data_IF_890439227844
#
_entry.id   IF_890439227844
#
_cell.length_a   1.000
_cell.length_b   1.000
_cell.length_c   1.000
_cell.angle_alpha   90.00
_cell.angle_beta   90.00
_cell.angle_gamma   90.00
#
_symmetry.space_group_name_H-M   'P 1'
#
loop_
_entity.id
_entity.type
_entity.pdbx_description
1 polymer ?
#
# COMPACT_ATOMS: atom_id res chain seq x y z
N UNK A 1 -49.38 -47.48 -41.93
CA UNK A 1 -49.34 -46.10 -41.41
C UNK A 1 -48.90 -45.98 -40.58
N UNK A 2 -48.38 -44.93 -39.56
CA UNK A 2 -47.08 -44.79 -40.38
C UNK A 2 -45.73 -44.71 -39.64
N UNK A 3 -44.89 -45.29 -40.41
CA UNK A 3 -43.46 -44.49 -40.64
C UNK A 3 -42.18 -44.16 -40.19
N UNK A 4 -41.22 -44.93 -40.29
CA UNK A 4 -40.05 -44.62 -39.35
C UNK A 4 -39.71 -43.93 -40.86
N UNK A 5 -38.64 -42.50 -40.30
CA UNK A 5 -37.87 -42.26 -41.22
C UNK A 5 -36.74 -41.44 -39.54
N UNK A 6 -35.24 -41.73 -39.88
CA UNK A 6 -34.00 -41.49 -40.40
C UNK A 6 -33.59 -40.32 -39.88
N UNK A 7 -32.86 -40.28 -39.18
CA UNK A 7 -31.20 -39.13 -38.87
C UNK A 7 -30.09 -40.29 -39.22
N UNK A 8 -29.39 -40.03 -39.75
CA UNK A 8 -27.92 -41.04 -40.63
C UNK A 8 -26.29 -40.39 -39.87
N UNK A 9 -25.55 -40.58 -39.63
CA UNK A 9 -24.39 -40.21 -39.06
C UNK A 9 -23.75 -39.19 -39.85
N UNK A 10 -22.93 -38.18 -39.55
CA UNK A 10 -21.85 -37.56 -40.07
C UNK A 10 -21.28 -37.43 -38.85
N UNK A 11 -19.46 -37.63 -39.46
CA UNK A 11 -18.35 -37.63 -38.20
C UNK A 11 -17.85 -36.64 -39.19
N UNK A 12 -17.50 -35.49 -38.87
CA UNK A 12 -16.45 -34.35 -39.02
C UNK A 12 -15.12 -34.30 -38.26
N UNK A 13 -14.01 -34.83 -39.23
CA UNK A 13 -12.87 -34.79 -38.62
C UNK A 13 -12.01 -33.37 -38.41
N UNK A 14 -11.80 -33.58 -37.28
CA UNK A 14 -10.63 -32.60 -36.52
C UNK A 14 -9.02 -31.71 -37.52
N UNK A 15 -9.39 -30.91 -37.60
CA UNK A 15 -7.93 -30.55 -38.69
C UNK A 15 -6.89 -30.00 -37.90
N UNK A 16 -5.34 -30.71 -37.89
CA UNK A 16 -4.52 -30.31 -37.81
C UNK A 16 -3.82 -29.02 -38.42
N UNK A 17 -3.40 -27.91 -38.01
CA UNK A 17 -2.80 -27.32 -38.56
C UNK A 17 -1.42 -27.72 -38.15
N UNK A 18 -0.22 -27.60 -39.30
CA UNK A 18 1.16 -27.83 -38.64
C UNK A 18 1.50 -26.86 -38.60
N UNK A 19 2.87 -26.70 -37.32
CA UNK A 19 3.24 -25.47 -37.28
C UNK A 19 4.70 -25.32 -37.67
N UNK A 20 4.91 -24.41 -38.63
CA UNK A 20 6.07 -24.41 -39.84
C UNK A 20 7.31 -23.30 -38.53
N UNK A 21 8.45 -23.98 -38.96
CA UNK A 21 9.82 -23.64 -38.23
C UNK A 21 10.57 -22.34 -38.84
N UNK A 22 10.36 -21.29 -38.78
CA UNK A 22 11.23 -20.50 -39.23
C UNK A 22 12.84 -20.91 -38.99
N UNK A 23 13.52 -21.16 -39.54
CA UNK A 23 15.11 -21.06 -39.48
C UNK A 23 15.55 -19.47 -40.29
N UNK A 24 16.35 -18.92 -39.86
CA UNK A 24 16.99 -17.95 -40.76
C UNK A 24 18.56 -18.27 -39.75
N UNK A 25 19.87 -18.83 -41.02
CA UNK A 25 21.29 -18.15 -40.66
C UNK A 25 21.56 -18.52 -42.52
N UNK A 26 22.59 -17.37 -42.95
CA UNK A 26 23.55 -16.92 -42.67
C UNK A 26 24.35 -16.97 -44.05
N UNK A 27 24.87 -15.54 -44.07
CA UNK A 27 26.21 -15.18 -44.99
C UNK A 27 26.02 -13.87 -45.17
N UNK A 28 27.00 -13.17 -45.70
CA UNK A 28 28.09 -13.01 -45.37
C UNK A 28 29.17 -11.63 -45.80
N UNK A 29 29.93 -10.98 -45.27
CA UNK A 29 30.91 -10.42 -45.92
C UNK A 29 30.48 -9.02 -46.42
N UNK A 30 31.80 -8.14 -44.91
CA UNK A 30 32.20 -7.25 -45.86
C UNK A 30 33.42 -6.75 -44.74
N UNK A 31 35.00 -7.03 -45.41
CA UNK A 31 36.41 -6.74 -44.60
C UNK A 31 36.13 -5.03 -43.85
N UNK A 32 36.58 -4.94 -43.12
CA UNK A 32 37.04 -3.42 -42.61
C UNK A 32 38.49 -3.82 -41.22
N UNK A 33 39.31 -3.06 -42.11
CA UNK A 33 40.50 -3.59 -41.29
C UNK A 33 40.72 -3.06 -39.89
N UNK A 34 41.64 -3.21 -39.06
CA UNK A 34 41.82 -3.08 -37.78
C UNK A 34 42.77 -2.26 -37.91
N UNK A 35 42.48 -0.80 -37.76
CA UNK A 35 43.54 0.20 -37.43
C UNK A 35 43.90 0.40 -36.15
N UNK A 36 44.68 0.56 -35.66
CA UNK A 36 45.96 0.11 -34.49
C UNK A 36 45.62 1.66 -34.15
N UNK A 37 44.90 1.91 -33.46
CA UNK A 37 44.98 3.80 -32.31
C UNK A 37 45.78 3.58 -31.03
N UNK A 38 47.21 3.72 -31.21
CA UNK A 38 47.80 3.89 -30.65
C UNK A 38 47.54 5.30 -29.24
N UNK A 39 46.73 4.74 -28.23
CA UNK A 39 46.45 6.08 -27.20
C UNK A 39 47.44 6.24 -26.32
N UNK A 40 48.03 7.45 -26.70
CA UNK A 40 49.14 8.05 -25.74
C UNK A 40 47.84 8.12 -24.27
N UNK A 41 48.74 8.55 -23.05
CA UNK A 41 47.88 8.44 -22.01
C UNK A 41 48.62 10.24 -21.50
N UNK A 42 47.25 10.71 -21.72
CA UNK A 42 47.43 12.66 -21.01
C UNK A 42 47.40 12.14 -19.63
N UNK A 43 48.21 13.01 -19.18
CA UNK A 43 49.08 13.08 -17.28
C UNK A 43 47.56 13.78 -17.17
N UNK A 44 46.70 13.64 -16.80
CA UNK A 44 45.66 14.89 -15.74
C UNK A 44 46.12 14.64 -14.21
N UNK A 45 46.82 15.88 -13.60
CA UNK A 45 46.96 15.96 -12.16
C UNK A 45 46.24 15.65 -11.51
N UNK A 46 47.02 14.79 -10.56
CA UNK A 46 46.32 14.35 -9.65
C UNK A 46 46.52 15.20 -8.29
N UNK A 47 45.01 15.56 -7.49
CA UNK A 47 45.12 16.40 -6.67
C UNK A 47 45.60 15.72 -5.80
N UNK A 48 45.96 15.49 -5.23
CA UNK A 48 46.73 14.84 -3.56
C UNK A 48 45.66 15.57 -2.21
N UNK A 49 44.89 15.28 -2.13
CA UNK A 49 44.26 16.16 -0.21
C UNK A 49 45.54 16.07 0.63
N UNK A 50 46.74 16.46 0.59
CA UNK A 50 47.43 16.89 1.80
C UNK A 50 46.79 16.61 2.73
N UNK A 51 46.43 15.79 4.20
CA UNK A 51 46.28 15.76 5.52
C UNK A 51 47.07 16.55 6.27
N UNK A 52 46.46 17.60 6.63
CA UNK A 52 47.18 18.39 7.61
C UNK A 52 46.54 17.44 8.95
N UNK A 53 47.90 16.76 9.55
CA UNK A 53 47.92 16.45 11.17
C UNK A 53 48.00 17.25 12.51
N UNK A 54 46.50 16.65 12.48
CA UNK A 54 46.08 17.48 13.55
C UNK A 54 46.64 17.01 14.88
N UNK A 55 47.30 18.10 16.22
CA UNK A 55 48.08 17.21 17.17
C UNK A 55 47.06 16.42 18.25
N UNK A 56 47.52 15.44 18.94
CA UNK A 56 46.83 14.81 19.66
C UNK A 56 46.06 15.52 20.91
N UNK A 57 45.14 15.35 20.89
CA UNK A 57 44.22 16.64 22.38
C UNK A 57 44.79 15.02 23.42
N UNK A 58 45.09 15.70 24.49
CA UNK A 58 45.23 15.03 25.44
C UNK A 58 44.12 14.11 25.82
N UNK A 59 43.88 13.01 26.28
CA UNK A 59 42.48 12.68 26.91
C UNK A 59 42.83 13.16 28.37
N UNK A 60 41.97 13.60 29.05
CA UNK A 60 41.59 13.62 30.52
C UNK A 60 40.77 12.42 30.95
N UNK A 61 41.57 11.29 31.83
CA UNK A 61 41.14 10.97 32.53
C UNK A 61 39.90 11.19 33.69
N UNK A 62 38.70 10.78 33.74
CA UNK A 62 37.61 11.11 34.38
C UNK A 62 38.15 10.67 36.10
N UNK A 63 38.47 11.67 37.10
CA UNK A 63 38.38 11.14 38.39
C UNK A 63 37.52 10.62 39.21
N UNK A 64 37.67 9.48 39.65
CA UNK A 64 36.36 9.36 40.62
C UNK A 64 36.03 10.40 41.63
N UNK A 65 34.38 10.88 41.43
CA UNK A 65 33.74 11.52 42.58
C UNK A 65 32.74 10.43 43.16
N UNK A 66 33.56 11.16 44.50
CA UNK A 66 32.82 10.63 45.66
C UNK A 66 30.89 10.46 45.45
N UNK A 67 30.74 9.26 46.12
CA UNK A 67 29.20 8.94 45.67
C UNK A 67 28.59 9.71 47.03
N UNK A 68 27.70 10.98 47.10
CA UNK A 68 27.25 10.78 48.27
C UNK A 68 25.98 10.09 48.46
N UNK A 69 25.82 10.06 49.91
CA UNK A 69 25.05 9.14 50.73
C UNK A 69 23.60 9.89 50.86
N UNK A 70 22.40 9.19 50.22
CA UNK A 70 20.96 10.09 50.18
C UNK A 70 20.88 10.13 51.80
N UNK A 71 20.71 11.09 52.35
CA UNK A 71 19.91 11.51 53.91
C UNK A 71 18.79 11.27 53.61
N UNK A 72 17.78 10.37 54.94
CA UNK A 72 16.61 10.10 54.75
C UNK A 72 15.80 11.55 55.45
N UNK A 73 14.92 12.38 54.46
CA UNK A 73 13.72 13.04 54.13
C UNK A 73 12.80 12.73 55.12
N UNK A 74 12.46 13.17 56.12
CA UNK A 74 10.74 12.70 56.77
C UNK A 74 9.65 13.06 55.82
N UNK A 75 8.80 12.10 54.91
CA UNK A 75 7.43 12.09 54.44
C UNK A 75 6.50 13.16 55.81
N UNK A 76 5.69 14.16 54.93
CA UNK A 76 4.85 14.91 55.76
C UNK A 76 3.66 14.33 55.24
N UNK A 77 2.66 14.21 56.18
CA UNK A 77 1.08 13.74 55.87
C UNK A 77 0.55 15.00 55.24
N UNK A 78 -0.24 14.69 54.27
CA UNK A 78 -1.22 15.51 53.41
C UNK A 78 -2.56 15.86 54.28
N UNK A 79 -2.93 17.16 54.77
CA UNK A 79 -4.42 17.49 55.51
C UNK A 79 -4.85 17.68 54.53
N UNK A 80 -6.08 16.82 54.11
CA UNK A 80 -7.41 16.98 53.33
C UNK A 80 -7.77 18.23 54.13
N UNK A 81 -8.13 19.50 53.14
CA UNK A 81 -9.18 20.29 53.41
C UNK A 81 -10.34 20.24 51.97
N UNK A 82 -11.53 20.25 52.60
CA UNK A 82 -12.67 20.21 51.50
C UNK A 82 -12.56 21.50 50.91
N UNK A 83 -13.04 21.82 49.58
CA UNK A 83 -12.97 22.65 48.52
C UNK A 83 -14.79 22.00 47.87
N UNK A 84 -15.41 22.67 48.60
CA UNK A 84 -16.69 22.86 47.62
C UNK A 84 -16.73 22.59 45.93
N UNK A 85 -17.09 21.79 45.47
CA UNK A 85 -17.32 22.34 43.91
C UNK A 85 -19.01 21.89 43.48
N UNK A 86 -19.24 23.02 42.73
CA UNK A 86 -20.57 22.95 42.58
C UNK A 86 -20.48 21.94 41.34
N UNK A 87 -21.57 21.30 41.33
CA UNK A 87 -21.78 20.05 39.92
C UNK A 87 -22.75 20.64 38.98
N UNK A 88 -22.71 20.90 37.55
CA UNK A 88 -23.38 21.14 36.67
C UNK A 88 -24.82 19.87 36.59
N UNK A 89 -26.10 20.00 36.45
CA UNK A 89 -26.56 19.03 36.38
C UNK A 89 -26.44 18.75 35.04
N UNK A 90 -26.67 17.28 34.90
CA UNK A 90 -26.87 16.61 33.58
C UNK A 90 -27.75 16.53 32.63
N UNK A 91 -27.39 17.46 31.67
CA UNK A 91 -29.50 17.16 30.62
C UNK A 91 -28.91 16.04 29.93
N UNK A 92 -30.53 15.14 30.42
CA UNK A 92 -30.65 13.90 29.73
C UNK A 92 -31.27 14.15 28.54
N UNK A 93 -30.85 14.15 26.88
CA UNK A 93 -31.85 14.00 26.05
C UNK A 93 -30.74 13.63 24.55
N UNK A 94 -30.49 11.68 25.33
CA UNK A 94 -30.40 10.63 24.10
C UNK A 94 -31.44 10.41 23.02
N UNK A 95 -31.89 10.69 21.88
CA UNK A 95 -32.66 9.85 21.14
C UNK A 95 -32.31 8.67 20.68
N UNK A 96 -32.97 7.61 20.44
CA UNK A 96 -31.90 6.31 20.77
C UNK A 96 -32.19 6.21 19.22
N UNK A 97 -31.15 6.37 18.51
CA UNK A 97 -30.24 5.42 17.37
C UNK A 97 -30.68 3.87 17.19
N UNK A 98 -31.51 3.93 16.03
CA UNK A 98 -31.82 2.21 15.82
C UNK A 98 -30.15 1.77 15.55
N UNK A 99 -30.07 1.10 16.73
CA UNK A 99 -28.85 0.13 16.29
C UNK A 99 -29.37 -0.74 15.30
N UNK A 100 -28.35 -0.76 14.32
CA UNK A 100 -28.73 -1.73 13.06
C UNK A 100 -28.78 -2.83 13.78
N UNK A 101 -29.44 -4.03 13.48
CA UNK A 101 -29.94 -5.36 14.02
C UNK A 101 -28.62 -5.58 12.98
N UNK A 102 -27.57 -6.80 13.85
CA UNK A 102 -26.84 -7.33 13.24
C UNK A 102 -27.15 -8.19 12.05
N UNK A 103 -27.20 -8.10 10.99
CA UNK A 103 -27.05 -9.36 10.01
C UNK A 103 -26.08 -9.82 10.56
N UNK A 104 -26.94 -11.36 10.61
CA UNK A 104 -26.10 -12.63 10.77
C UNK A 104 -25.38 -12.77 9.54
N UNK A 105 -24.07 -12.30 9.46
CA UNK A 105 -23.19 -12.23 8.17
C UNK A 105 -22.87 -13.98 7.45
N UNK A 106 -24.26 -14.61 7.00
CA UNK A 106 -24.25 -15.85 6.31
C UNK A 106 -23.84 -15.81 5.25
N UNK A 107 -23.23 -16.77 4.27
CA UNK A 107 -22.41 -16.94 3.36
C UNK A 107 -23.25 -16.81 2.58
N UNK A 108 -24.24 -16.56 2.36
CA UNK A 108 -25.43 -16.75 1.20
C UNK A 108 -25.72 -15.53 0.24
N UNK A 109 -25.33 -14.56 0.67
CA UNK A 109 -24.95 -13.07 0.01
C UNK A 109 -24.10 -12.18 0.42
N UNK A 110 -23.40 -12.02 -0.74
CA UNK A 110 -22.25 -10.89 -0.32
C UNK A 110 -23.15 -9.72 -0.56
N UNK A 111 -23.02 -8.45 0.10
CA UNK A 111 -23.16 -6.95 0.04
C UNK A 111 -22.89 -6.54 -1.71
N UNK A 112 -23.74 -6.02 -2.17
CA UNK A 112 -23.70 -5.64 -3.63
C UNK A 112 -22.69 -4.87 -3.20
N UNK A 113 -21.79 -4.53 -4.74
CA UNK A 113 -20.34 -3.60 -4.86
C UNK A 113 -20.85 -2.15 -5.23
N UNK A 114 -20.54 -1.64 -4.46
CA UNK A 114 -20.99 0.25 -4.87
C UNK A 114 -20.40 0.43 -6.35
N UNK A 115 -20.92 1.60 -6.47
CA UNK A 115 -20.83 2.21 -7.82
C UNK A 115 -19.61 3.35 -7.05
N UNK A 116 -18.04 3.32 -7.72
CA UNK A 116 -17.10 3.88 -7.04
C UNK A 116 -17.16 5.28 -8.65
N UNK A 117 -16.79 6.65 -7.97
CA UNK A 117 -16.82 7.97 -8.50
C UNK A 117 -15.28 7.97 -8.79
N UNK A 118 -14.82 8.84 -10.09
CA UNK A 118 -13.89 8.74 -10.27
C UNK A 118 -13.45 10.80 -10.87
N UNK A 119 -12.49 11.26 -10.88
CA UNK A 119 -12.69 12.35 -11.27
C UNK A 119 -13.31 13.15 -10.51
N UNK A 120 -13.87 13.52 -9.39
CA UNK A 120 -14.62 14.37 -8.43
C UNK A 120 -14.24 14.78 -7.16
N UNK A 121 -14.65 16.27 -6.87
CA UNK A 121 -13.70 16.20 -5.34
C UNK A 121 -14.57 15.87 -4.82
N UNK A 122 -14.69 15.40 -3.13
CA UNK A 122 -15.34 15.13 -2.01
C UNK A 122 -15.84 16.33 -1.47
N UNK A 123 -16.81 16.25 -1.00
CA UNK A 123 -18.01 16.88 -0.03
C UNK A 123 -16.72 17.49 1.24
N UNK A 124 -16.10 16.24 1.91
CA UNK A 124 -15.32 16.27 3.05
C UNK A 124 -14.05 16.77 2.74
N UNK A 125 -13.49 17.41 3.83
CA UNK A 125 -11.94 17.92 4.16
C UNK A 125 -11.40 16.78 3.98
N UNK A 126 -9.68 16.28 3.62
CA UNK A 126 -8.93 15.19 3.91
C UNK A 126 -8.62 15.53 5.26
N UNK A 127 -7.79 14.36 5.75
CA UNK A 127 -6.86 14.74 6.89
C UNK A 127 -5.90 15.83 6.62
N UNK A 128 -5.57 15.92 7.82
CA UNK A 128 -3.98 16.88 7.41
C UNK A 128 -2.66 16.41 8.03
N UNK A 129 -2.07 16.25 6.81
CA UNK A 129 -0.60 15.95 7.17
C UNK A 129 0.16 16.46 9.28
N UNK A 130 0.43 15.43 10.12
CA UNK A 130 0.95 15.59 10.96
C UNK A 130 2.10 15.46 11.46
N UNK A 131 3.20 16.52 11.39
CA UNK A 131 4.68 16.27 11.62
C UNK A 131 4.99 16.20 12.70
N UNK A 132 4.43 15.74 14.13
CA UNK A 132 4.85 15.26 14.96
C UNK A 132 4.66 14.04 14.81
N UNK A 133 3.70 13.14 14.37
CA UNK A 133 4.08 11.90 13.75
C UNK A 133 5.26 10.92 13.56
N UNK A 134 5.89 9.69 14.14
CA UNK A 134 7.34 9.60 13.26
C UNK A 134 7.29 9.53 12.10
N UNK A 135 8.14 9.82 11.63
CA UNK A 135 8.63 9.59 10.07
C UNK A 135 8.40 8.70 8.92
N UNK A 136 9.35 8.21 8.79
CA UNK A 136 9.40 6.74 7.97
C UNK A 136 8.76 5.44 9.18
N UNK A 137 8.46 4.67 8.82
CA UNK A 137 8.24 3.26 9.73
C UNK A 137 8.07 2.03 8.41
N UNK A 138 9.02 2.33 7.99
CA UNK A 138 10.00 1.18 7.14
C UNK A 138 10.32 -0.48 7.77
N UNK A 139 9.55 -0.82 8.74
CA UNK A 139 9.65 -1.44 9.27
C UNK A 139 9.84 -3.14 9.28
N UNK A 140 8.97 -3.31 7.89
CA UNK A 140 8.67 -4.38 7.34
C UNK A 140 9.62 -4.89 6.21
N UNK A 141 10.06 -5.82 6.29
CA UNK A 141 10.61 -6.78 4.43
C UNK A 141 10.30 -7.11 3.96
N UNK A 142 10.62 -7.13 2.63
CA UNK A 142 10.03 -7.85 1.68
C UNK A 142 9.53 -9.53 1.76
N UNK A 143 8.26 -9.80 1.80
CA UNK A 143 7.64 -11.22 2.25
C UNK A 143 8.55 -12.44 1.14
N UNK A 144 9.38 -12.07 0.75
CA UNK A 144 10.17 -13.11 -0.38
C UNK A 144 11.75 -13.69 -0.36
N UNK A 145 12.40 -14.63 -0.38
CA UNK A 145 13.37 -15.29 -0.26
C UNK A 145 14.16 -14.34 -1.01
N UNK A 146 15.63 -14.05 0.28
CA UNK A 146 16.64 -13.01 -0.65
C UNK A 146 16.02 -11.33 -0.89
N UNK A 147 14.98 -10.89 -0.47
CA UNK A 147 14.16 -9.75 -0.76
C UNK A 147 14.46 -9.94 -2.27
N UNK A 148 13.25 -10.65 -2.84
CA UNK A 148 12.66 -10.92 -4.16
C UNK A 148 12.26 -10.00 -4.62
N UNK A 149 12.20 -10.06 -5.92
CA UNK A 149 11.25 -8.48 -6.66
C UNK A 149 10.45 -8.81 -6.47
N UNK A 150 9.46 -7.89 -5.53
CA UNK A 150 8.15 -7.09 -5.05
C UNK A 150 8.15 -6.70 -5.90
N UNK A 151 6.49 -7.52 -6.97
CA UNK A 151 6.50 -6.61 -8.45
C UNK A 151 5.33 -6.03 -8.03
N UNK A 152 4.92 -4.92 -7.36
CA UNK A 152 3.27 -4.60 -7.17
C UNK A 152 2.48 -4.16 -8.72
N UNK A 153 1.54 -4.68 -8.70
CA UNK A 153 0.18 -4.12 -9.79
C UNK A 153 0.39 -2.87 -9.63
N UNK A 154 0.47 -2.73 -10.24
CA UNK A 154 0.55 -0.44 -10.69
C UNK A 154 -1.01 -0.22 -11.26
N UNK A 155 -1.42 -0.88 -12.09
CA UNK A 155 -2.38 -1.09 -12.38
C UNK A 155 -3.83 -1.13 -11.49
N UNK A 156 -3.63 -1.53 -10.44
CA UNK A 156 -4.40 -2.09 -9.28
C UNK A 156 -3.59 -1.24 -7.60
N UNK A 157 -3.40 -0.15 -7.52
CA UNK A 157 -2.50 0.48 -6.24
C UNK A 157 -3.38 0.19 -5.39
N UNK A 158 -3.28 0.44 -3.83
CA UNK A 158 -4.09 0.71 -2.75
C UNK A 158 -5.02 1.91 -3.12
N UNK A 159 -6.20 1.64 -2.50
CA UNK A 159 -7.48 2.55 -2.87
C UNK A 159 -7.85 3.15 -3.81
N UNK A 160 -7.41 2.22 -5.00
CA UNK A 160 -7.70 2.08 -6.65
C UNK A 160 -8.79 1.40 -6.66
N UNK A 161 -9.63 1.16 -7.48
CA UNK A 161 -10.89 -0.07 -8.11
C UNK A 161 -10.36 -0.23 -9.55
N UNK A 162 -9.31 -0.15 -10.29
CA UNK A 162 -8.94 -0.49 -11.50
C UNK A 162 -9.98 0.31 -12.61
N UNK A 163 -10.57 1.66 -12.28
CA UNK A 163 -11.84 2.04 -13.06
C UNK A 163 -12.66 1.44 -13.51
N UNK A 164 -13.47 1.17 -11.87
CA UNK A 164 -14.89 0.52 -11.56
C UNK A 164 -14.98 -1.17 -11.88
N UNK A 165 -13.40 -1.92 -12.18
CA UNK A 165 -13.64 -3.20 -12.77
C UNK A 165 -13.60 -4.04 -11.61
N UNK A 166 -12.62 -3.46 -10.32
CA UNK A 166 -12.61 -4.41 -8.91
C UNK A 166 -13.31 -3.68 -7.62
N UNK A 167 -13.08 -4.30 -6.48
CA UNK A 167 -13.44 -3.58 -5.35
C UNK A 167 -11.94 -2.06 -4.91
N UNK A 168 -12.46 -1.38 -4.32
CA UNK A 168 -11.25 -0.90 -3.84
C UNK A 168 -10.32 -1.62 -2.98
N UNK A 169 -8.65 -1.30 -3.46
CA UNK A 169 -7.90 -2.43 -3.29
C UNK A 169 -6.99 -1.69 -1.77
N UNK A 170 -7.45 -2.68 -0.63
CA UNK A 170 -7.12 -2.46 0.63
C UNK A 170 -5.89 -3.02 1.10
N UNK A 171 -5.24 -3.31 -0.22
CA UNK A 171 -3.67 -3.90 0.07
C UNK A 171 -2.78 -3.62 -1.11
N UNK A 172 -2.05 -4.32 -1.38
CA UNK A 172 -0.85 -4.50 -2.40
C UNK A 172 -0.86 -5.49 -3.30
N UNK A 173 -0.82 -5.71 -4.60
CA UNK A 173 -0.71 -7.44 -4.79
C UNK A 173 0.84 -7.19 -5.62
N UNK A 174 1.69 -8.43 -5.52
CA UNK A 174 3.12 -8.68 -5.78
C UNK A 174 2.86 -10.25 -6.28
N UNK A 175 2.66 -10.03 -8.11
CA UNK A 175 2.44 -10.85 -9.14
C UNK A 175 4.13 -11.68 -8.96
N UNK A 176 3.67 -13.26 -8.55
CA UNK A 176 4.77 -14.35 -8.08
C UNK A 176 4.23 -15.71 -8.41
N UNK A 177 5.18 -16.33 -9.28
CA UNK A 177 5.21 -18.02 -9.54
C UNK A 177 3.92 -18.57 -8.20
N UNK A 178 3.27 -19.46 -8.42
CA UNK A 178 2.42 -20.08 -7.79
C UNK A 178 3.71 -21.13 -7.00
N UNK A 179 3.25 -21.55 -5.84
CA UNK A 179 4.23 -22.03 -4.45
C UNK A 179 5.60 -21.51 -4.39
N UNK A 180 5.80 -19.92 -4.96
CA UNK A 180 6.78 -19.28 -4.28
C UNK A 180 6.65 -19.17 -2.56
N UNK A 181 7.62 -19.52 -1.89
CA UNK A 181 7.73 -19.12 -0.33
C UNK A 181 7.55 -17.21 0.42
N UNK A 182 6.38 -17.33 0.96
CA UNK A 182 6.29 -16.49 1.86
C UNK A 182 6.53 -16.26 3.15
N UNK A 183 7.51 -15.40 3.46
CA UNK A 183 8.10 -14.74 4.45
C UNK A 183 7.68 -14.05 5.55
N UNK A 184 7.52 -14.37 6.91
CA UNK A 184 7.21 -13.08 7.59
C UNK A 184 8.00 -11.82 7.58
N UNK A 185 7.16 -10.86 7.32
CA UNK A 185 7.61 -9.32 6.85
C UNK A 185 8.30 -8.89 8.35
N UNK A 186 7.84 -9.13 9.87
CA UNK A 186 8.45 -8.55 11.08
C UNK A 186 8.20 -9.82 11.69
N UNK A 187 9.16 -9.68 13.02
CA UNK A 187 8.48 -10.37 14.29
C UNK A 187 7.22 -10.30 14.87
N UNK A 188 6.61 -11.30 15.30
CA UNK A 188 5.20 -11.50 15.85
C UNK A 188 4.29 -12.43 16.10
N UNK A 189 3.04 -12.80 16.22
CA UNK A 189 2.29 -14.06 16.80
C UNK A 189 1.36 -13.98 15.40
N UNK A 190 1.39 -15.47 14.71
CA UNK A 190 0.43 -16.10 13.99
C UNK A 190 -1.35 -15.88 14.68
N UNK A 191 -2.03 -14.86 14.30
CA UNK A 191 -3.44 -14.74 15.03
C UNK A 191 -4.66 -15.36 14.20
N UNK A 192 -4.40 -16.21 12.83
CA UNK A 192 -5.22 -16.31 11.66
C UNK A 192 -3.97 -16.98 10.67
N UNK A 193 -4.68 -18.84 10.63
CA UNK A 193 -3.64 -19.37 9.55
C UNK A 193 -5.04 -20.37 9.56
N UNK A 194 -5.99 -20.25 8.54
CA UNK A 194 -6.72 -21.01 7.43
C UNK A 194 -7.43 -20.42 6.53
N UNK A 195 -8.30 -21.68 5.71
CA UNK A 195 -9.39 -20.74 5.04
C UNK A 195 -9.94 -19.96 5.31
N UNK A 196 -11.20 -19.25 4.61
CA UNK A 196 -12.17 -18.34 4.44
C UNK A 196 -13.16 -18.87 4.06
N UNK A 197 -13.49 -19.91 3.35
CA UNK A 197 -14.53 -20.43 2.79
C UNK A 197 -15.72 -20.38 3.24
N UNK A 198 -15.89 -19.95 4.60
CA UNK A 198 -17.04 -19.53 5.66
C UNK A 198 -17.24 -18.66 6.07
N UNK A 199 -16.21 -17.78 6.36
CA UNK A 199 -15.98 -16.59 6.84
C UNK A 199 -16.02 -15.08 6.45
N UNK A 200 -16.26 -14.36 7.13
CA UNK A 200 -16.12 -12.90 6.72
C UNK A 200 -14.96 -12.08 7.14
N UNK A 201 -13.69 -12.25 6.51
CA UNK A 201 -12.27 -11.71 6.58
C UNK A 201 -12.69 -10.36 5.48
N UNK A 202 -12.68 -10.69 4.71
CA UNK A 202 -12.84 -9.41 3.58
C UNK A 202 -14.21 -9.18 3.60
N UNK A 203 -14.44 -8.63 2.13
CA UNK A 203 -16.35 -8.18 1.48
C UNK A 203 -17.22 -9.31 1.57
N UNK A 204 -16.94 -10.70 1.57
CA UNK A 204 -17.95 -11.81 1.62
C UNK A 204 -17.02 -12.77 2.01
N UNK A 205 -17.48 -14.16 2.52
CA UNK A 205 -16.80 -15.08 2.40
C UNK A 205 -15.80 -15.71 1.40
N UNK A 206 -14.86 -16.46 1.31
CA UNK A 206 -14.27 -17.07 0.60
C UNK A 206 -13.77 -15.88 -0.33
N UNK A 207 -13.10 -14.95 0.52
CA UNK A 207 -12.50 -13.72 -0.21
C UNK A 207 -10.92 -14.03 -0.50
N UNK A 208 -10.44 -14.12 0.76
CA UNK A 208 -8.62 -14.42 0.66
C UNK A 208 -7.98 -15.44 -0.30
N UNK A 209 -9.66 -16.56 0.35
CA UNK A 209 -8.65 -18.39 0.21
C UNK A 209 -8.12 -18.49 1.53
N UNK A 210 -7.14 -19.15 1.24
CA UNK A 210 -6.04 -19.36 2.55
C UNK A 210 -5.97 -17.98 3.11
N UNK A 211 -6.03 -17.67 3.99
CA UNK A 211 -4.76 -16.50 5.00
C UNK A 211 -3.76 -16.73 6.11
N UNK A 212 -3.10 -15.83 6.13
CA UNK A 212 -2.29 -15.80 7.46
C UNK A 212 -2.42 -13.98 8.10
N UNK A 213 -2.48 -14.19 8.87
CA UNK A 213 -2.53 -12.72 9.73
C UNK A 213 -1.59 -12.87 11.09
N UNK A 214 -0.45 -11.99 10.48
CA UNK A 214 0.51 -12.07 11.57
C UNK A 214 0.07 -10.44 12.35
N UNK A 215 -0.10 -10.77 13.99
CA UNK A 215 -0.17 -9.53 14.88
C UNK A 215 1.16 -9.42 15.21
N UNK A 216 2.10 -7.81 14.94
CA UNK A 216 3.24 -8.01 15.01
C UNK A 216 3.47 -7.71 16.61
N UNK A 217 4.89 -7.49 17.05
CA UNK A 217 5.34 -7.12 18.18
C UNK A 217 5.19 -5.18 18.30
N UNK A 218 6.10 -4.60 17.18
CA UNK A 218 5.85 -3.09 17.00
C UNK A 218 4.33 -2.98 17.05
N UNK A 219 3.81 -1.59 17.84
CA UNK A 219 3.02 -0.89 17.80
C UNK A 219 3.04 0.14 17.17
N UNK A 220 2.11 1.13 16.36
CA UNK A 220 1.67 2.18 15.71
C UNK A 220 1.26 3.11 16.38
N UNK A 221 1.74 4.30 17.30
CA UNK A 221 0.86 5.32 17.61
C UNK A 221 0.06 4.35 18.72
N UNK A 222 0.70 3.67 19.55
CA UNK A 222 0.37 2.81 21.12
C UNK A 222 -0.99 1.51 19.69
N UNK A 223 -1.00 1.49 18.63
CA UNK A 223 -2.50 0.76 18.66
C UNK A 223 -1.33 -0.77 17.85
N UNK A 224 -2.13 -1.71 17.72
CA UNK A 224 -2.10 -3.00 17.27
C UNK A 224 -1.72 -2.56 15.75
N UNK A 225 -0.36 -3.75 15.15
CA UNK A 225 -0.08 -3.56 13.27
C UNK A 225 -0.16 -5.31 13.63
N UNK A 226 -1.31 -5.31 12.49
CA UNK A 226 -1.68 -6.65 11.33
C UNK A 226 -1.46 -6.77 9.73
N UNK A 227 -0.46 -7.97 10.10
CA UNK A 227 0.08 -8.06 8.30
C UNK A 227 -0.62 -9.33 7.86
N UNK A 228 -1.84 -8.94 6.87
CA UNK A 228 -2.53 -10.40 6.03
C UNK A 228 -1.11 -10.53 4.80
N UNK A 229 -1.48 -11.93 4.98
CA UNK A 229 -0.86 -12.51 3.41
C UNK A 229 -2.35 -13.56 3.38
N UNK A 230 -2.91 -12.52 1.85
CA UNK A 230 -4.15 -13.79 1.17
C UNK A 230 -3.97 -14.13 -0.08
N UNK A 231 -4.64 -14.86 -0.72
CA UNK A 231 -4.54 -15.83 -1.82
C UNK A 231 -3.12 -16.76 -1.68
N UNK A 232 -3.00 -17.27 -0.57
CA UNK A 232 -1.95 -18.21 -0.39
C UNK A 232 -2.18 -19.50 -0.37
N UNK A 233 -1.33 -20.27 -1.04
CA UNK A 233 -1.67 -22.01 -1.52
C UNK A 233 -1.28 -22.72 -0.38
N UNK A 234 -0.02 -23.31 0.57
CA UNK A 234 0.27 -23.73 1.57
C UNK A 234 0.46 -23.05 2.54
N UNK A 235 -0.35 -23.47 4.10
CA UNK A 235 0.04 -22.40 4.84
C UNK A 235 0.82 -23.43 5.59
N UNK A 236 2.05 -23.23 6.15
CA UNK A 236 3.15 -23.25 6.80
C UNK A 236 3.34 -23.25 8.19
N UNK A 237 2.52 -22.79 9.10
CA UNK A 237 2.21 -22.11 10.33
C UNK A 237 0.60 -22.33 10.83
N UNK A 238 0.70 -21.92 12.04
CA UNK A 238 -0.48 -22.04 12.98
C UNK A 238 -0.79 -21.01 13.45
N UNK A 239 -2.32 -20.92 13.93
CA UNK A 239 -2.27 -19.75 15.02
C UNK A 239 -1.71 -19.88 16.35
N UNK A 240 -1.37 -18.97 16.98
CA UNK A 240 -1.21 -19.05 18.11
C UNK A 240 1.07 -19.23 17.84
N UNK A 241 1.29 -19.48 17.18
CA UNK A 241 2.53 -19.47 16.73
C UNK A 241 3.82 -18.55 16.92
N UNK A 242 4.38 -18.21 17.05
CA UNK A 242 5.56 -17.52 17.20
C UNK A 242 6.51 -17.29 16.20
N UNK A 243 6.31 -16.07 15.39
CA UNK A 243 7.51 -16.49 13.93
C UNK A 243 8.77 -14.68 13.98
N UNK A 244 9.77 -15.07 13.24
CA UNK A 244 10.48 -13.92 13.47
C UNK A 244 10.69 -13.84 11.55
N UNK A 245 10.80 -12.56 11.83
CA UNK A 245 10.85 -11.84 10.22
C UNK A 245 11.81 -12.88 9.43
N UNK A 246 11.21 -13.05 8.69
CA UNK A 246 12.03 -14.34 7.35
C UNK A 246 11.90 -15.40 7.48
N UNK A 247 11.13 -16.23 8.25
CA UNK A 247 10.48 -17.54 8.89
C UNK A 247 9.42 -17.84 7.56
N UNK A 248 9.07 -18.90 6.63
CA UNK A 248 8.51 -19.41 5.86
C UNK A 248 6.85 -18.98 6.59
N UNK A 249 6.17 -18.42 6.48
CA UNK A 249 4.78 -18.77 6.90
C UNK A 249 3.52 -19.08 5.61
N UNK A 250 3.53 -19.06 4.69
CA UNK A 250 2.96 -19.78 3.52
C UNK A 250 3.68 -19.99 2.43
N UNK A 251 3.04 -20.04 1.18
CA UNK A 251 3.45 -19.97 -0.05
C UNK A 251 2.35 -19.13 -1.23
N UNK A 252 3.10 -18.54 -2.38
CA UNK A 252 1.61 -18.10 -3.12
C UNK A 252 0.81 -18.65 -3.74
N UNK A 253 -0.62 -18.61 -3.59
CA UNK A 253 -1.46 -19.50 -4.04
C UNK A 253 -2.05 -18.18 -5.39
N UNK A 254 -3.43 -18.69 -5.63
CA UNK A 254 -4.53 -18.73 -6.30
C UNK A 254 -6.07 -18.73 -5.62
N UNK A 255 -5.95 -19.04 -4.39
CA UNK A 255 -7.80 -18.78 -3.48
C UNK A 255 -8.54 -17.58 -3.44
N UNK A 256 -9.76 -18.03 -3.65
CA UNK A 256 -10.80 -16.50 -3.24
C UNK A 256 -10.92 -16.02 -4.35
N UNK A 257 -11.14 -14.32 -4.04
CA UNK A 257 -11.01 -13.95 -5.05
C UNK A 257 -9.75 -13.12 -5.96
N UNK A 258 -9.05 -14.03 -6.52
CA UNK A 258 -7.79 -13.72 -6.97
C UNK A 258 -8.00 -14.04 -8.94
N UNK A 259 -7.41 -13.34 -9.65
CA UNK A 259 -7.50 -13.65 -11.39
C UNK A 259 -6.28 -14.56 -11.76
N UNK A 260 -4.76 -14.33 -11.43
CA UNK A 260 -4.42 -14.89 -11.47
C UNK A 260 -3.19 -15.22 -10.20
N UNK A 261 -1.85 -15.99 -10.12
CA UNK A 261 -1.14 -16.11 -8.74
C UNK A 261 -0.21 -15.27 -8.47
N UNK A 262 -0.86 -14.64 -7.26
CA UNK A 262 -0.22 -13.29 -6.76
C UNK A 262 0.08 -13.72 -5.07
N UNK A 263 0.64 -12.72 -4.56
CA UNK A 263 0.55 -12.30 -3.07
C UNK A 263 -0.60 -11.26 -2.94
N UNK A 264 -1.53 -11.07 -2.08
CA UNK A 264 -1.95 -9.74 -1.72
C UNK A 264 -1.75 -9.41 -0.39
N UNK A 265 -1.28 -8.79 -0.27
CA UNK A 265 -0.27 -8.11 1.17
C UNK A 265 -1.52 -7.09 1.80
N UNK A 266 -1.76 -6.96 2.90
CA UNK A 266 -2.46 -6.19 3.54
C UNK A 266 -1.61 -6.04 4.65
N UNK A 267 -1.49 -4.32 5.57
CA UNK A 267 -1.01 -3.72 6.41
C UNK A 267 -2.10 -3.22 7.01
N UNK A 268 -2.76 -3.69 8.86
CA UNK A 268 -3.91 -3.07 9.42
C UNK A 268 -3.08 -2.48 10.55
N UNK A 269 -3.61 -1.08 11.24
CA UNK A 269 -3.31 -0.40 12.24
C UNK A 269 -5.10 -0.39 12.63
N UNK A 270 -4.87 -0.65 14.94
CA UNK A 270 -5.81 -0.28 16.01
C UNK A 270 -6.15 -1.66 15.76
N UNK A 271 -6.70 -2.60 14.59
CA UNK A 271 -8.25 -3.55 14.64
C UNK A 271 -7.69 -4.41 13.34
N UNK A 272 -7.72 -5.65 13.80
CA UNK A 272 -7.45 -6.42 12.26
C UNK A 272 -8.91 -7.29 11.68
N UNK A 273 -9.09 -5.59 10.82
CA UNK A 273 -10.66 -5.46 10.47
C UNK A 273 -10.40 -4.91 8.73
N UNK A 274 -11.18 -5.42 7.81
CA UNK A 274 -11.34 -5.27 6.57
C UNK A 274 -11.11 -3.42 6.54
N UNK A 275 -11.62 -3.12 7.28
CA UNK A 275 -11.78 -1.55 6.80
C UNK A 275 -10.52 -0.46 7.03
N UNK A 276 -9.49 -1.45 8.34
CA UNK A 276 -8.51 -1.03 9.22
C UNK A 276 -6.91 -0.56 8.38
N UNK A 277 -6.93 -0.67 7.13
CA UNK A 277 -5.71 -0.88 6.50
C UNK A 277 -5.63 0.27 6.07
N UNK A 278 -4.25 0.03 5.99
CA UNK A 278 -3.00 1.32 5.43
C UNK A 278 -2.09 0.91 4.30
N UNK A 279 -1.64 1.77 3.82
CA UNK A 279 -0.65 1.43 2.33
C UNK A 279 0.13 0.44 2.39
N UNK A 280 0.71 -0.51 1.97
CA UNK A 280 1.70 -1.50 2.87
C UNK A 280 3.07 -0.79 1.97
N UNK A 281 3.13 -0.33 1.17
CA UNK A 281 4.34 0.22 0.72
C UNK A 281 4.91 1.37 1.89
N UNK A 282 4.21 2.04 2.43
CA UNK A 282 4.77 2.98 3.25
C UNK A 282 5.38 2.44 4.36
N UNK A 283 5.41 1.03 4.64
CA UNK A 283 5.88 0.15 5.89
C UNK A 283 6.71 -0.90 5.17
N UNK A 284 6.45 -1.10 4.19
CA UNK A 284 7.52 -2.25 2.99
C UNK A 284 9.06 -1.21 3.54
N UNK A 285 10.30 -1.78 3.88
CA UNK A 285 11.42 -1.17 2.97
C UNK A 285 11.59 -1.00 1.60
N UNK A 286 11.66 0.23 1.20
CA UNK A 286 12.06 0.10 -0.29
C UNK A 286 13.61 -0.32 -0.56
N UNK A 287 14.03 -0.74 -1.65
CA UNK A 287 15.17 -0.87 -1.81
C UNK A 287 15.89 0.77 -1.89
N UNK A 288 17.22 0.09 -1.55
CA UNK A 288 18.45 1.31 -1.88
C UNK A 288 17.94 2.14 -2.88
N UNK A 289 18.20 1.66 -4.08
CA UNK A 289 18.13 1.65 -5.39
C UNK A 289 16.45 2.36 -6.20
N UNK A 290 15.66 2.33 -4.73
CA UNK A 290 14.31 2.95 -5.23
C UNK A 290 13.60 4.09 -3.96
N UNK A 291 12.85 4.69 -4.11
CA UNK A 291 12.52 5.87 -3.08
C UNK A 291 10.85 5.24 -3.33
N UNK A 292 10.40 6.72 -2.35
CA UNK A 292 9.07 6.85 -2.64
C UNK A 292 8.12 8.45 -2.69
N UNK A 293 7.26 8.38 -3.79
CA UNK A 293 6.46 9.63 -3.58
C UNK A 293 5.63 9.93 -2.96
N UNK A 294 5.10 10.07 -1.74
CA UNK A 294 3.64 10.16 -1.33
C UNK A 294 2.96 11.65 -1.47
N UNK A 295 1.84 11.59 -1.79
CA UNK A 295 0.96 12.73 -1.54
C UNK A 295 -0.24 13.05 -1.51
N UNK A 296 -0.40 14.68 -1.40
CA UNK A 296 -1.95 14.91 -1.55
C UNK A 296 -2.00 15.70 -2.68
N UNK A 297 -3.55 14.90 -3.51
CA UNK A 297 -4.25 16.07 -4.30
C UNK A 297 -5.25 16.55 -4.27
N UNK A 298 -5.63 18.12 -3.83
CA UNK A 298 -6.56 18.63 -3.01
C UNK A 298 -7.02 19.90 -3.81
N UNK A 299 -8.53 20.41 -2.96
CA UNK A 299 -8.47 21.85 -3.29
C UNK A 299 -8.22 22.65 -1.88
N UNK A 300 -8.35 24.46 -2.53
CA UNK A 300 -7.74 25.41 -1.02
C UNK A 300 -8.69 24.99 0.11
N UNK A 301 -10.11 23.94 0.06
CA UNK A 301 -10.21 23.78 1.04
C UNK A 301 -9.92 22.44 1.89
N UNK A 302 -9.51 21.97 1.36
CA UNK A 302 -8.81 20.53 1.91
C UNK A 302 -9.01 19.40 1.33
N UNK A 303 -10.43 19.61 0.15
CA UNK A 303 -10.99 18.04 -0.11
C UNK A 303 -10.57 17.41 -0.76
N UNK A 304 -10.02 16.27 -1.02
CA UNK A 304 -9.46 15.36 -1.41
C UNK A 304 -9.68 14.95 -3.26
N UNK A 305 -8.91 15.07 -4.11
CA UNK A 305 -9.51 14.70 -5.59
C UNK A 305 -9.76 12.71 -5.68
N UNK A 306 -10.45 12.58 -6.03
CA UNK A 306 -10.75 10.81 -5.91
C UNK A 306 -10.83 10.57 -7.33
N UNK A 307 -10.48 9.52 -6.83
CA UNK A 307 -9.87 8.44 -8.68
C UNK A 307 -9.13 9.43 -9.78
N UNK A 308 -8.44 10.00 -9.59
CA UNK A 308 -7.43 10.96 -10.38
C UNK A 308 -6.64 10.32 -10.63
N UNK A 309 -5.94 10.35 -12.36
CA UNK A 309 -4.62 9.46 -12.60
C UNK A 309 -4.00 10.70 -12.25
N UNK A 310 -2.35 10.55 -11.96
CA UNK A 310 -1.46 11.11 -11.40
C UNK A 310 -0.24 9.97 -12.24
N UNK A 311 0.78 10.87 -13.18
CA UNK A 311 1.97 10.41 -13.43
C UNK A 311 3.13 10.98 -13.22
N UNK A 312 4.70 10.22 -13.05
CA UNK A 312 5.85 10.54 -13.36
C UNK A 312 6.34 10.93 -14.25
N UNK A 313 6.95 12.10 -14.77
CA UNK A 313 7.51 12.46 -15.91
C UNK A 313 8.77 12.77 -15.69
N UNK A 314 9.88 11.84 -16.75
CA UNK A 314 10.97 12.40 -16.69
C UNK A 314 11.91 13.99 -17.68
N UNK A 315 13.00 13.99 -17.60
CA UNK A 315 13.50 14.60 -18.09
C UNK A 315 13.31 14.78 -19.53
N UNK A 316 13.03 13.59 -20.54
CA UNK A 316 12.84 13.49 -21.57
C UNK A 316 10.96 13.68 -22.02
N UNK A 317 10.87 13.83 -20.93
CA UNK A 317 8.81 13.82 -21.23
C UNK A 317 7.81 12.51 -21.23
N UNK A 318 8.72 11.75 -20.95
CA UNK A 318 8.11 9.83 -20.85
C UNK A 318 7.07 10.14 -19.54
N UNK A 319 6.52 9.55 -19.45
CA UNK A 319 5.88 8.92 -18.15
C UNK A 319 6.43 7.73 -17.93
N UNK A 320 7.24 7.46 -16.57
CA UNK A 320 7.60 6.89 -16.54
C UNK A 320 7.24 5.66 -14.76
N UNK A 321 6.23 6.27 -14.41
CA UNK A 321 5.35 5.43 -13.72
C UNK A 321 4.07 6.20 -13.31
N UNK A 322 2.96 5.72 -12.91
CA UNK A 322 1.83 6.25 -12.63
C UNK A 322 0.93 5.48 -11.83
N UNK A 323 -0.12 6.44 -11.09
CA UNK A 323 -0.71 5.64 -10.21
C UNK A 323 -2.01 6.60 -9.70
N UNK A 324 -2.95 6.29 -8.89
CA UNK A 324 -4.40 7.00 -9.18
C UNK A 324 -4.38 7.79 -7.71
N UNK A 325 -4.99 8.58 -7.42
CA UNK A 325 -5.36 9.45 -5.88
C UNK A 325 -6.47 8.20 -5.68
N UNK A 326 -6.70 7.91 -4.49
CA UNK A 326 -7.22 6.87 -3.66
C UNK A 326 -8.66 7.66 -4.16
N UNK A 327 -9.61 6.55 -3.67
CA UNK A 327 -11.18 6.64 -3.88
C UNK A 327 -11.88 6.36 -2.91
N UNK A 328 -12.99 6.49 -2.31
CA UNK A 328 -14.07 6.48 -1.06
C UNK A 328 -15.08 5.09 -1.98
N UNK A 329 -15.29 4.88 -0.27
CA UNK A 329 -16.65 3.79 -0.62
C UNK A 329 -18.15 4.48 -0.06
N UNK A 330 -18.76 4.73 -1.33
CA UNK A 330 -19.78 5.73 -0.59
C UNK A 330 -20.62 4.73 0.58
N UNK A 331 -20.46 3.42 0.75
CA UNK A 331 -20.78 2.56 1.26
C UNK A 331 -20.70 2.54 2.69
N UNK A 332 -19.09 3.16 2.97
CA UNK A 332 -18.12 2.58 4.25
C UNK A 332 -17.77 1.52 4.32
N UNK A 333 -18.02 0.45 2.83
CA UNK A 333 -17.53 -1.08 2.85
C UNK A 333 -16.09 -1.22 3.14
N UNK A 334 -15.63 -0.55 2.29
CA UNK A 334 -14.10 -1.15 2.06
C UNK A 334 -13.17 0.67 2.49
N UNK A 335 -12.90 0.60 3.40
CA UNK A 335 -12.62 1.90 3.86
C UNK A 335 -11.07 2.20 3.93
N UNK A 336 -10.86 2.86 2.66
CA UNK A 336 -9.14 3.37 2.71
C UNK A 336 -8.72 4.22 3.66
N UNK A 337 -7.34 4.25 4.48
CA UNK A 337 -7.08 4.82 5.28
C UNK A 337 -5.66 5.43 4.93
N UNK A 338 -5.51 7.13 4.79
CA UNK A 338 -3.93 7.68 5.06
C UNK A 338 -3.32 6.90 5.86
N UNK A 339 -2.07 7.79 5.59
CA UNK A 339 -0.43 7.52 7.14
C UNK A 339 -1.18 8.39 7.95
N UNK A 340 -1.12 8.70 8.78
CA UNK A 340 -0.92 9.85 9.97
C UNK A 340 0.02 10.65 9.80
N UNK A 341 1.39 10.75 9.61
CA UNK A 341 2.07 11.68 9.13
C UNK A 341 1.93 12.18 7.89
N UNK A 342 1.70 11.49 6.78
CA UNK A 342 1.55 12.26 5.29
C UNK A 342 0.10 12.28 4.77
N UNK A 343 -1.09 12.03 5.57
CA UNK A 343 -2.08 12.02 4.86
C UNK A 343 -1.93 11.64 3.67
N UNK A 344 -1.73 10.96 2.87
CA UNK A 344 -1.19 10.89 1.57
C UNK A 344 -2.98 10.43 0.94
N UNK A 345 -2.98 10.80 -0.45
CA UNK A 345 -4.17 10.27 -0.99
C UNK A 345 -3.56 9.37 -2.29
N UNK A 346 -2.28 9.43 -2.62
CA UNK A 346 -1.81 8.75 -3.85
C UNK A 346 -0.30 8.46 -3.34
N UNK A 347 0.13 7.39 -3.81
CA UNK A 347 1.78 6.86 -3.63
C UNK A 347 1.81 6.24 -4.84
N UNK A 348 3.33 6.96 -5.24
CA UNK A 348 4.31 6.42 -6.34
C UNK A 348 5.05 5.63 -5.11
N UNK A 349 6.13 4.25 -5.82
CA UNK A 349 6.62 3.14 -5.19
C UNK A 349 7.27 2.70 -5.67
N UNK A 350 8.32 2.19 -5.12
CA UNK A 350 9.28 1.73 -6.36
C UNK A 350 10.34 2.53 -7.57
N UNK A 351 10.28 3.61 -6.83
CA UNK A 351 10.41 4.89 -8.25
C UNK A 351 11.76 4.81 -8.43
N UNK A 352 12.76 5.00 -8.78
CA UNK A 352 14.10 5.26 -9.20
C UNK A 352 14.29 6.62 -8.67
N UNK A 353 15.80 6.46 -8.20
CA UNK A 353 15.90 8.23 -7.44
C UNK A 353 15.96 9.25 -8.97
N UNK A 354 16.05 10.30 -9.20
CA UNK A 354 16.47 10.98 -10.18
C UNK A 354 15.34 12.22 -9.84
N UNK A 355 15.61 13.44 -10.82
CA UNK A 355 14.55 14.45 -10.76
C UNK A 355 13.13 14.00 -11.91
N UNK A 356 12.29 14.10 -11.03
CA UNK A 356 10.70 14.12 -12.39
C UNK A 356 9.67 15.15 -11.85
N UNK A 357 9.06 15.35 -13.35
CA UNK A 357 7.67 16.07 -12.90
C UNK A 357 6.65 15.33 -12.42
N UNK A 358 5.59 15.61 -11.44
CA UNK A 358 4.64 15.51 -10.91
C UNK A 358 3.52 15.91 -11.56
N UNK A 359 2.55 15.25 -12.40
CA UNK A 359 1.74 15.25 -13.51
C UNK A 359 0.40 15.40 -13.07
N UNK A 360 -0.40 16.05 -13.12
CA UNK A 360 -1.76 16.04 -13.46
C UNK A 360 -2.84 16.97 -14.34
N UNK A 361 -3.90 16.51 -15.15
CA UNK A 361 -4.70 17.24 -15.39
C UNK A 361 -5.97 17.31 -15.42
N UNK A 362 -6.41 18.47 -14.50
CA UNK A 362 -7.92 18.52 -13.84
C UNK A 362 -8.91 19.45 -14.24
N UNK A 363 -10.12 19.16 -14.83
CA UNK A 363 -10.92 20.45 -15.62
C UNK A 363 -10.10 21.26 -16.78
N UNK A 364 -9.56 20.77 -17.47
CA UNK A 364 -8.64 21.60 -19.08
C UNK A 364 -7.18 22.10 -18.06
N UNK A 365 -7.32 22.12 -16.92
CA UNK A 365 -6.17 22.70 -16.29
C UNK A 365 -4.95 21.91 -15.36
N UNK A 366 -3.51 21.87 -16.01
CA UNK A 366 -2.41 21.12 -15.94
C UNK A 366 -2.17 21.67 -14.83
N UNK A 367 -1.58 20.25 -14.00
CA UNK A 367 -0.77 20.48 -12.79
C UNK A 367 0.46 19.87 -12.63
N UNK A 368 2.15 20.83 -12.28
CA UNK A 368 2.80 20.21 -12.81
C UNK A 368 3.83 20.49 -11.72
N UNK A 369 4.34 19.93 -10.97
CA UNK A 369 5.00 20.29 -9.63
C UNK A 369 6.64 18.97 -9.69
N UNK A 370 7.97 19.97 -9.90
CA UNK A 370 9.29 19.18 -10.00
C UNK A 370 9.26 18.84 -8.93
N UNK A 371 9.81 17.18 -8.68
CA UNK A 371 9.78 16.32 -7.72
C UNK A 371 11.46 15.85 -8.12
N UNK A 372 11.99 15.60 -6.37
CA UNK A 372 13.21 14.90 -6.35
C UNK A 372 12.97 13.51 -5.41
N UNK A 373 13.35 12.72 -6.08
CA UNK A 373 13.26 10.74 -5.43
C UNK A 373 14.38 10.76 -4.86
N UNK A 374 14.73 10.27 -3.59
CA UNK A 374 15.59 10.11 -2.94
C UNK A 374 15.75 8.31 -2.87
N UNK A 375 16.63 7.46 -2.92
CA UNK A 375 16.47 6.14 -3.08
C UNK A 375 16.53 6.20 -1.39
N UNK A 376 15.92 5.28 -0.87
CA UNK A 376 15.52 4.72 0.38
C UNK A 376 14.72 5.80 1.09
N UNK A 377 14.29 6.62 0.59
CA UNK A 377 13.46 7.82 1.28
C UNK A 377 12.10 7.77 0.97
N UNK A 378 11.00 8.23 1.99
CA UNK A 378 9.73 9.07 1.28
C UNK A 378 10.38 10.50 1.30
N UNK A 379 9.34 10.78 -0.42
CA UNK A 379 9.28 12.32 -0.72
C UNK A 379 7.80 12.95 -0.64
N UNK A 380 7.28 13.75 0.00
CA UNK A 380 6.35 14.44 0.24
C UNK A 380 6.04 15.57 -0.88
N UNK A 381 4.79 15.14 -1.69
CA UNK A 381 4.32 16.16 -2.35
C UNK A 381 2.93 16.68 -2.03
N UNK A 382 2.71 18.16 -2.61
CA UNK A 382 1.11 18.37 -2.80
C UNK A 382 0.80 19.03 -3.43
N UNK A 383 -0.38 19.06 -4.45
CA UNK A 383 -0.73 19.53 -5.60
C UNK A 383 -2.15 19.73 -4.76
N UNK A 384 -2.39 21.28 -4.74
CA UNK A 384 -3.33 22.15 -4.55
C UNK A 384 -4.00 22.78 -5.83
N UNK A 385 -5.07 22.22 -6.52
CA UNK A 385 -5.82 22.40 -7.66
C UNK A 385 -6.77 24.09 -7.40
N UNK A 386 -7.19 24.52 -8.19
CA UNK A 386 -7.94 25.46 -8.41
C UNK A 386 -9.39 25.12 -8.43
N UNK A 387 -10.26 26.01 -7.36
CA UNK A 387 -11.44 25.61 -6.81
C UNK A 387 -12.70 24.97 -8.12
N UNK A 388 -13.17 23.79 -7.85
CA UNK A 388 -13.92 23.48 -8.68
C UNK A 388 -15.03 24.24 -9.28
N UNK A 389 -14.86 23.95 -10.66
CA UNK A 389 -15.25 25.08 -11.71
C UNK A 389 -16.84 24.93 -12.62
N UNK A 390 -16.72 23.26 -12.41
CA UNK A 390 -18.31 23.34 -12.57
C UNK A 390 -19.01 22.54 -11.38
N UNK A 391 -20.73 23.05 -11.39
CA UNK A 391 -21.00 22.14 -9.92
C UNK A 391 -20.96 20.94 -9.91
N UNK A 392 -20.65 20.25 -9.07
CA UNK A 392 -21.07 18.82 -8.64
C UNK A 392 -22.41 18.54 -9.25
N UNK A 393 -23.06 17.87 -10.07
CA UNK A 393 -24.28 17.18 -10.38
C UNK A 393 -24.65 16.59 -8.77
N UNK A 394 -25.89 18.00 -8.60
CA UNK A 394 -26.60 17.15 -7.15
C UNK A 394 -27.00 15.94 -7.49
N UNK A 395 -26.78 14.50 -6.69
CA UNK A 395 -27.55 13.58 -6.91
C UNK A 395 -28.45 13.86 -6.80
N UNK A 396 -29.32 13.70 -7.68
CA UNK A 396 -30.93 13.43 -8.16
C UNK A 396 -31.31 12.71 -7.19
N UNK A 397 -32.16 12.49 -5.89
CA UNK A 397 -32.69 11.84 -5.72
C UNK A 397 -33.91 11.67 -5.94
N UNK A 398 -34.22 10.34 -6.91
CA UNK A 398 -35.10 9.80 -7.36
C UNK A 398 -36.37 9.85 -6.24
N UNK A 399 -37.09 10.79 -6.20
CA UNK A 399 -38.21 10.45 -5.48
C UNK A 399 -38.57 9.53 -5.84
N UNK A 400 -39.43 8.51 -4.87
CA UNK A 400 -40.17 7.59 -5.02
C UNK A 400 -41.74 8.33 -5.19
N UNK A 401 -41.43 8.71 -6.50
CA UNK A 401 -43.31 8.44 -6.87
C UNK A 401 -43.13 7.10 -8.25
N UNK A 402 -44.12 5.81 -7.22
CA UNK A 402 -45.09 5.15 -7.14
C UNK A 402 -46.41 5.75 -7.08
N UNK A 403 -47.17 5.33 -7.96
CA UNK A 403 -48.38 4.59 -7.84
C UNK A 403 -47.93 3.14 -8.45
#
# INVERSE_FOLDING_TARGET
MPERRSRQLTLFLFFFLPLTLLLWQWQAGRDVQAETAVVTPTLLPTHTPTQTAVPPTATQTPTPTATQTPTLTATQTPTLTPTNTHTPTPTLTSTPTKTPTPIAKDCSQAPLRPEYRHYYLSGTPWPVPDPTVPGEHFWLERPFPGNGRFLINQSFPYGYDNNNRLLLHNGVDSAEKLGTPLLAVADGTVIIAQDDENDWFGWRCNWYGHLVVIQLDQTWLGQPVYVLYGHVLNITVTAGQRVHQGDQVAEVGFGGAALAPHLHLEVRVGQNAFGATRNPMLWLRPPETRGLLVGRLIDPLGRPWQGVRLDLVNDKGEIVATTWSYVDDPLDIVKINPDERWAENFVFSDVRPGSYVLYTKLQGVEYRLPVEIVGGQIQFAEITTEPYKTPTPTPVSEAQDAP
#
